data_IF_359080710615
#
_entry.id   IF_359080710615
#
_cell.length_a   1.000
_cell.length_b   1.000
_cell.length_c   1.000
_cell.angle_alpha   90.00
_cell.angle_beta   90.00
_cell.angle_gamma   90.00
#
_symmetry.space_group_name_H-M   'P 1'
#
loop_
_entity.id
_entity.type
_entity.pdbx_description
1 polymer ?
#
# COMPACT_ATOMS: atom_id res chain seq x y z
N UNK A 1 11.18 -23.20 -8.95
CA UNK A 1 9.48 -23.47 -9.31
C UNK A 1 9.30 -21.98 -9.57
N UNK A 2 9.59 -21.00 -8.54
CA UNK A 2 9.12 -19.59 -8.75
C UNK A 2 9.75 -18.74 -9.47
N UNK A 3 11.13 -18.66 -10.06
CA UNK A 3 12.06 -17.85 -11.00
C UNK A 3 11.56 -18.12 -12.31
N UNK A 4 11.33 -19.73 -12.67
CA UNK A 4 10.38 -19.99 -14.17
C UNK A 4 9.15 -18.72 -13.87
N UNK A 5 8.28 -18.70 -13.25
CA UNK A 5 6.76 -18.41 -13.23
C UNK A 5 7.06 -16.90 -12.95
N UNK A 6 7.81 -16.18 -12.52
CA UNK A 6 8.29 -14.70 -12.40
C UNK A 6 9.08 -14.48 -13.31
N UNK A 7 9.88 -15.17 -14.35
CA UNK A 7 10.18 -14.77 -15.63
C UNK A 7 9.36 -15.15 -16.56
N UNK A 8 8.20 -15.77 -16.83
CA UNK A 8 7.07 -15.98 -17.83
C UNK A 8 6.56 -14.53 -17.37
N UNK A 9 5.71 -14.69 -15.99
CA UNK A 9 4.84 -13.25 -16.10
C UNK A 9 6.06 -11.83 -16.45
N UNK A 10 7.14 -11.93 -15.75
CA UNK A 10 8.02 -10.68 -16.45
C UNK A 10 8.26 -10.55 -17.82
N UNK A 11 8.42 -11.84 -18.66
CA UNK A 11 8.33 -11.61 -20.00
C UNK A 11 6.70 -11.26 -20.39
N UNK A 12 6.12 -11.67 -20.26
CA UNK A 12 4.73 -11.65 -20.78
C UNK A 12 4.36 -10.36 -20.47
N UNK A 13 4.95 -9.34 -19.60
CA UNK A 13 5.57 -7.74 -18.78
C UNK A 13 5.69 -7.26 -19.87
N UNK A 14 7.01 -7.12 -20.00
CA UNK A 14 8.34 -6.94 -20.57
C UNK A 14 8.07 -7.35 -22.03
N UNK A 15 7.17 -8.34 -22.63
CA UNK A 15 7.12 -8.29 -24.39
C UNK A 15 5.75 -7.52 -24.82
N UNK A 16 5.11 -7.02 -23.24
CA UNK A 16 4.42 -5.77 -23.95
C UNK A 16 4.99 -4.53 -24.09
N UNK A 17 5.48 -4.22 -25.97
CA UNK A 17 5.49 -3.21 -26.36
C UNK A 17 4.73 -2.01 -25.66
N UNK A 18 5.43 -1.11 -25.39
CA UNK A 18 5.07 0.18 -24.88
C UNK A 18 3.98 1.00 -25.63
N UNK A 19 3.98 0.57 -27.46
CA UNK A 19 3.56 0.82 -28.36
C UNK A 19 2.00 -0.57 -28.33
N UNK A 20 2.55 -1.29 -27.90
CA UNK A 20 1.22 -2.13 -28.17
C UNK A 20 0.03 -2.06 -26.62
N UNK A 21 0.61 -1.37 -25.50
CA UNK A 21 0.08 -1.22 -24.36
C UNK A 21 -0.96 0.16 -24.46
N UNK A 22 -0.07 1.03 -25.56
CA UNK A 22 -0.40 2.18 -26.03
C UNK A 22 -1.71 2.46 -26.84
N UNK A 23 -1.50 1.48 -27.67
CA UNK A 23 -2.79 0.65 -29.03
C UNK A 23 -3.87 0.19 -28.22
N UNK A 24 -3.73 -0.94 -27.18
CA UNK A 24 -4.63 -1.51 -26.42
C UNK A 24 -5.59 -0.41 -25.58
N UNK A 25 -4.57 0.63 -24.74
CA UNK A 25 -5.77 1.38 -23.94
C UNK A 25 -6.39 2.55 -24.76
N UNK A 26 -5.57 2.98 -25.92
CA UNK A 26 -6.75 3.78 -26.89
C UNK A 26 -7.74 3.21 -27.43
N UNK A 27 -7.54 1.96 -27.64
CA UNK A 27 -8.74 1.15 -28.29
C UNK A 27 -9.68 1.05 -26.49
N UNK A 28 -9.61 1.07 -25.52
CA UNK A 28 -10.61 1.16 -24.32
C UNK A 28 -11.23 2.39 -24.60
N UNK A 29 -10.24 3.22 -24.78
CA UNK A 29 -10.41 4.85 -24.47
C UNK A 29 -11.34 5.16 -25.45
N UNK A 30 -11.60 4.36 -27.11
CA UNK A 30 -12.12 4.80 -27.80
C UNK A 30 -13.65 4.07 -27.69
N UNK A 31 -13.51 2.48 -27.14
CA UNK A 31 -15.00 2.22 -26.81
C UNK A 31 -15.47 2.88 -25.33
N UNK A 32 -14.95 2.87 -24.41
CA UNK A 32 -15.58 3.93 -23.06
C UNK A 32 -16.13 4.99 -24.10
N UNK A 33 -15.42 6.25 -24.78
CA UNK A 33 -16.28 7.16 -25.10
C UNK A 33 -17.79 6.60 -26.18
N UNK A 34 -17.27 5.56 -27.26
CA UNK A 34 -18.31 4.92 -27.98
C UNK A 34 -19.28 4.83 -26.85
N UNK A 35 -19.98 4.02 -25.74
CA UNK A 35 -19.96 3.47 -24.74
C UNK A 35 -20.98 5.11 -24.06
N UNK A 36 -20.32 5.87 -23.93
CA UNK A 36 -20.93 6.94 -23.28
C UNK A 36 -21.89 7.98 -23.89
N UNK A 37 -21.36 7.62 -25.18
CA UNK A 37 -21.75 8.54 -26.17
C UNK A 37 -23.29 7.99 -26.30
N UNK A 38 -23.23 6.75 -26.69
CA UNK A 38 -24.62 5.83 -26.97
C UNK A 38 -25.66 6.15 -26.08
N UNK A 39 -24.96 6.26 -24.37
CA UNK A 39 -26.05 6.28 -23.31
C UNK A 39 -26.65 7.78 -22.97
N UNK A 40 -26.12 8.50 -23.09
CA UNK A 40 -26.28 9.75 -22.46
C UNK A 40 -25.70 11.11 -23.39
N UNK A 41 -27.05 12.06 -23.71
CA UNK A 41 -26.60 13.26 -24.48
C UNK A 41 -25.89 14.26 -23.49
N UNK A 42 -26.19 14.02 -22.41
CA UNK A 42 -25.50 15.47 -21.29
C UNK A 42 -23.87 14.72 -20.63
N UNK A 43 -23.94 13.71 -20.96
CA UNK A 43 -22.44 13.34 -20.43
C UNK A 43 -21.84 13.37 -21.86
N UNK A 44 -22.47 12.79 -22.89
CA UNK A 44 -21.12 13.03 -24.20
C UNK A 44 -21.31 14.62 -24.76
N UNK A 45 -22.20 15.82 -24.24
CA UNK A 45 -21.52 16.85 -24.61
C UNK A 45 -20.53 17.74 -23.64
N UNK A 46 -20.87 17.68 -22.35
CA UNK A 46 -19.19 17.49 -21.25
C UNK A 46 -18.24 16.86 -21.73
N UNK A 47 -17.93 15.80 -22.12
CA UNK A 47 -17.04 14.74 -22.61
C UNK A 47 -16.66 15.17 -24.28
N UNK A 48 -17.42 15.28 -24.97
CA UNK A 48 -16.48 16.19 -26.26
C UNK A 48 -15.79 17.52 -26.11
N UNK A 49 -16.37 18.57 -24.83
CA UNK A 49 -15.21 19.70 -24.30
C UNK A 49 -14.11 19.33 -24.01
N UNK A 50 -13.94 18.28 -22.98
CA UNK A 50 -12.68 17.03 -22.85
C UNK A 50 -12.33 16.79 -23.85
N UNK A 51 -10.95 17.04 -24.96
CA UNK A 51 -10.29 16.80 -25.16
C UNK A 51 -9.42 15.22 -25.21
N UNK A 52 -10.28 14.20 -24.03
CA UNK A 52 -9.60 13.63 -22.96
C UNK A 52 -8.70 12.47 -23.93
N UNK A 53 -8.61 12.23 -25.41
CA UNK A 53 -7.10 11.59 -26.08
C UNK A 53 -5.74 12.91 -25.68
N UNK A 54 -5.77 14.12 -25.73
CA UNK A 54 -5.06 14.85 -25.03
C UNK A 54 -4.78 14.75 -23.20
N UNK A 55 -5.32 14.24 -22.33
CA UNK A 55 -5.31 14.20 -21.30
C UNK A 55 -5.00 13.03 -20.25
N UNK A 56 -5.17 11.47 -21.59
CA UNK A 56 -4.99 10.45 -21.48
C UNK A 56 -3.50 10.22 -21.86
N UNK A 57 -2.71 10.53 -20.54
CA UNK A 57 -0.84 10.92 -21.20
C UNK A 57 -0.47 9.21 -21.02
N UNK A 58 -0.30 8.47 -22.26
CA UNK A 58 -0.20 7.25 -22.26
C UNK A 58 1.05 6.97 -21.28
N UNK A 59 2.17 8.28 -21.21
CA UNK A 59 3.11 7.98 -20.38
C UNK A 59 2.89 7.91 -18.62
N UNK A 60 1.33 8.06 -18.62
CA UNK A 60 1.20 8.01 -16.83
C UNK A 60 1.31 6.58 -17.11
N UNK A 61 0.66 5.78 -17.49
CA UNK A 61 0.34 4.37 -17.62
C UNK A 61 2.17 3.83 -17.26
N UNK A 62 2.54 4.15 -18.64
CA UNK A 62 4.01 3.77 -18.88
C UNK A 62 5.18 4.36 -17.51
N UNK A 63 4.70 5.58 -17.39
CA UNK A 63 5.37 5.82 -15.57
C UNK A 63 4.78 5.30 -14.77
N UNK A 64 3.77 4.45 -14.45
CA UNK A 64 3.52 3.60 -13.41
C UNK A 64 4.24 2.63 -13.48
N UNK A 65 4.01 2.01 -14.23
CA UNK A 65 4.64 0.74 -15.38
C UNK A 65 6.54 0.52 -14.62
N UNK A 66 7.11 1.72 -15.15
CA UNK A 66 8.59 2.21 -15.12
C UNK A 66 8.54 2.96 -13.53
N UNK A 67 8.07 3.60 -12.93
CA UNK A 67 8.30 3.97 -11.68
C UNK A 67 7.93 2.45 -10.61
N UNK A 68 7.02 1.18 -10.81
CA UNK A 68 6.74 0.17 -10.27
C UNK A 68 8.02 -0.63 -10.45
N UNK A 69 9.04 -0.94 -11.86
CA UNK A 69 9.73 -1.87 -11.83
C UNK A 69 11.29 -0.58 -11.14
N UNK A 70 11.35 0.31 -11.24
CA UNK A 70 12.52 1.07 -10.09
C UNK A 70 11.75 0.64 -8.80
N UNK A 71 11.27 0.77 -8.60
CA UNK A 71 10.69 0.70 -7.05
C UNK A 71 11.13 -0.49 -6.23
N UNK A 72 10.70 -1.63 -7.14
CA UNK A 72 11.04 -3.35 -7.26
C UNK A 72 12.72 -3.14 -6.75
N UNK A 73 13.06 -3.25 -8.12
CA UNK A 73 14.52 -2.72 -7.94
C UNK A 73 15.42 -2.04 -6.86
N UNK A 74 14.56 -0.83 -6.83
CA UNK A 74 14.97 -0.46 -5.15
C UNK A 74 14.96 -0.93 -4.15
N UNK A 75 13.70 -1.50 -4.03
CA UNK A 75 13.53 -3.03 -2.88
C UNK A 75 13.96 -3.97 -2.92
N UNK A 76 14.19 -4.71 -3.30
CA UNK A 76 15.32 -5.85 -3.80
C UNK A 76 16.73 -5.26 -3.03
N UNK A 77 17.38 -3.82 -3.74
CA UNK A 77 18.26 -3.94 -2.95
C UNK A 77 18.32 -3.13 -1.81
N UNK A 78 17.41 -2.28 -1.40
CA UNK A 78 17.25 -1.73 0.35
C UNK A 78 16.32 -3.08 0.98
N UNK A 79 15.98 -4.04 0.90
CA UNK A 79 16.01 -5.33 1.39
C UNK A 79 17.31 -5.74 1.95
N UNK A 80 18.54 -5.99 0.58
CA UNK A 80 19.34 -6.53 0.66
C UNK A 80 20.04 -5.66 1.27
N UNK A 81 20.83 -4.36 1.28
CA UNK A 81 20.90 -3.31 2.14
C UNK A 81 20.56 -3.17 3.91
N UNK A 82 19.18 -3.86 4.57
CA UNK A 82 18.91 -3.79 5.58
C UNK A 82 18.85 -5.24 6.09
N UNK A 83 18.76 -6.17 5.76
CA UNK A 83 19.94 -7.76 5.68
C UNK A 83 21.10 -7.64 6.43
N UNK A 84 21.99 -7.31 5.60
CA UNK A 84 23.33 -6.99 5.91
C UNK A 84 23.56 -6.04 6.82
N UNK A 85 23.15 -4.67 6.93
CA UNK A 85 23.29 -3.91 8.22
C UNK A 85 22.42 -4.48 9.39
N UNK A 86 20.95 -5.20 9.57
CA UNK A 86 21.10 -6.04 10.80
C UNK A 86 21.52 -7.13 10.93
N UNK A 87 22.25 -7.92 10.09
CA UNK A 87 22.96 -9.05 10.41
C UNK A 87 24.52 -8.75 11.47
N UNK A 88 25.23 -7.53 10.89
CA UNK A 88 26.24 -6.62 11.84
C UNK A 88 25.17 -6.14 13.04
N UNK A 89 24.29 -5.42 12.90
CA UNK A 89 23.69 -5.30 14.58
C UNK A 89 22.96 -6.62 15.04
N UNK A 90 23.16 -7.50 14.58
CA UNK A 90 22.37 -9.08 15.31
C UNK A 90 24.42 -9.58 15.79
N UNK A 91 25.07 -9.29 14.91
CA UNK A 91 26.38 -10.16 15.54
C UNK A 91 26.88 -9.10 16.63
N UNK A 92 26.91 -8.14 16.14
CA UNK A 92 27.68 -7.21 17.60
C UNK A 92 26.62 -6.53 18.52
N UNK A 93 25.42 -7.44 18.75
CA UNK A 93 24.71 -6.50 19.62
C UNK A 93 25.62 -6.17 21.32
N UNK A 94 26.04 -6.80 21.49
CA UNK A 94 26.86 -6.48 23.14
C UNK A 94 27.38 -5.04 22.70
N UNK A 95 28.24 -4.76 22.01
CA UNK A 95 28.93 -3.30 21.37
C UNK A 95 27.80 -2.58 21.62
N UNK A 96 26.71 -2.69 21.06
CA UNK A 96 25.87 -1.60 20.33
C UNK A 96 25.13 -1.36 21.24
N UNK A 97 24.77 -2.53 22.00
CA UNK A 97 23.75 -1.64 23.36
C UNK A 97 25.15 -1.11 24.32
N UNK A 98 26.23 -1.71 24.51
CA UNK A 98 26.76 -0.97 25.35
C UNK A 98 27.51 0.43 24.89
N UNK A 99 27.69 0.62 23.59
CA UNK A 99 27.74 2.38 23.19
C UNK A 99 26.36 3.35 23.67
N UNK A 100 25.52 2.30 23.10
CA UNK A 100 24.00 3.17 23.17
C UNK A 100 24.12 3.47 24.67
N UNK A 101 24.47 2.45 25.69
CA UNK A 101 24.09 3.02 27.40
C UNK A 101 25.32 3.89 27.83
N UNK A 102 25.98 3.92 27.29
CA UNK A 102 26.83 5.07 27.45
C UNK A 102 26.76 6.30 27.27
N UNK A 103 25.77 7.06 26.15
CA UNK A 103 24.92 7.87 25.98
C UNK A 103 23.97 8.31 26.46
N UNK A 104 23.21 7.85 27.84
CA UNK A 104 22.10 7.72 28.13
C UNK A 104 22.56 8.51 29.39
N UNK A 105 22.38 9.31 30.07
CA UNK A 105 22.32 10.27 31.43
C UNK A 105 21.74 9.26 32.77
N UNK A 106 22.70 9.26 33.68
CA UNK A 106 22.02 8.25 34.38
C UNK A 106 20.94 8.66 35.14
N UNK A 107 20.38 9.88 35.06
CA UNK A 107 19.26 10.67 35.66
C UNK A 107 18.16 10.02 34.98
N UNK A 108 18.56 9.58 33.34
CA UNK A 108 17.41 9.42 33.08
C UNK A 108 17.20 7.38 32.30
N UNK A 109 18.06 6.90 33.13
CA UNK A 109 18.51 4.99 32.25
C UNK A 109 17.25 4.61 32.45
N UNK A 110 16.68 4.62 33.47
CA UNK A 110 15.16 3.94 34.03
C UNK A 110 14.47 4.12 32.81
N UNK A 111 14.09 5.43 32.51
CA UNK A 111 12.76 6.04 31.86
C UNK A 111 13.14 5.45 30.26
N UNK A 112 14.31 5.77 30.14
CA UNK A 112 14.90 5.76 28.55
C UNK A 112 15.14 3.74 28.00
N UNK A 113 15.43 3.13 29.09
CA UNK A 113 15.15 1.38 28.95
C UNK A 113 13.71 1.29 28.68
N UNK A 114 12.73 1.80 29.74
CA UNK A 114 11.50 1.50 29.67
C UNK A 114 10.93 1.67 28.56
N UNK A 115 10.78 3.07 28.02
CA UNK A 115 10.45 3.51 26.83
C UNK A 115 11.15 2.54 25.25
N UNK A 116 12.30 2.23 25.45
CA UNK A 116 13.02 1.63 24.41
C UNK A 116 12.13 -0.05 24.90
N UNK A 117 11.96 -0.50 25.71
CA UNK A 117 10.88 -1.80 25.84
C UNK A 117 10.51 -2.35 25.08
N UNK A 118 8.91 -0.70 25.92
CA UNK A 118 8.06 -0.93 25.00
C UNK A 118 7.63 -0.06 23.66
N UNK A 119 8.79 0.58 23.52
CA UNK A 119 8.76 0.84 21.68
C UNK A 119 8.56 -0.66 21.03
N UNK A 120 9.87 -1.48 21.31
CA UNK A 120 10.05 -2.68 20.70
C UNK A 120 9.00 -3.37 20.87
N UNK A 121 8.11 -3.65 21.97
CA UNK A 121 6.98 -4.52 22.03
C UNK A 121 6.04 -4.31 21.19
N UNK A 122 5.49 -2.53 20.84
CA UNK A 122 4.57 -2.20 20.62
C UNK A 122 4.66 -2.07 18.69
N UNK A 123 5.81 -1.75 18.05
CA UNK A 123 6.44 -1.92 17.30
C UNK A 123 6.72 -3.43 16.41
N UNK A 124 6.83 -4.56 17.15
CA UNK A 124 7.27 -5.86 17.01
C UNK A 124 5.86 -6.40 16.67
N UNK A 125 5.37 -6.19 17.51
CA UNK A 125 3.24 -6.27 17.16
C UNK A 125 3.26 -5.66 15.91
N UNK A 126 3.10 -4.47 15.58
CA UNK A 126 2.72 -2.94 14.52
C UNK A 126 3.23 -4.67 13.44
N UNK A 127 4.46 -4.45 13.36
CA UNK A 127 5.25 -4.78 12.10
C UNK A 127 4.61 -6.40 11.66
N UNK A 128 4.52 -7.35 12.49
CA UNK A 128 4.19 -8.73 12.54
C UNK A 128 2.68 -8.22 11.96
N UNK A 129 1.72 -7.88 12.74
CA UNK A 129 0.61 -7.74 12.34
C UNK A 129 0.00 -7.28 10.73
N UNK A 130 0.90 -6.01 10.51
CA UNK A 130 1.19 -5.29 9.00
C UNK A 130 1.42 -6.35 8.31
N UNK A 131 2.23 -7.66 8.25
CA UNK A 131 2.48 -8.48 7.95
C UNK A 131 1.56 -9.27 7.37
N UNK A 132 0.98 -10.05 8.08
CA UNK A 132 -0.43 -10.79 8.35
C UNK A 132 -1.49 -9.95 7.94
N UNK A 133 -1.75 -8.49 7.51
CA UNK A 133 -2.70 -7.75 7.31
C UNK A 133 -2.08 -8.16 5.40
N UNK A 134 -1.43 -7.25 4.97
CA UNK A 134 -0.88 -7.52 3.58
C UNK A 134 -0.86 -9.20 2.92
N UNK A 135 -0.85 -10.05 3.94
CA UNK A 135 -0.69 -11.12 3.56
C UNK A 135 -2.32 -11.57 3.37
N UNK A 136 -3.29 -11.72 3.72
CA UNK A 136 -4.79 -10.88 4.59
C UNK A 136 -5.08 -11.01 2.32
N UNK A 137 -4.90 -9.33 2.56
CA UNK A 137 -5.75 -8.68 1.89
C UNK A 137 -5.13 -8.62 0.02
N UNK A 138 -3.70 -9.76 0.19
CA UNK A 138 -3.24 -10.59 -0.93
C UNK A 138 -3.99 -11.95 -1.50
N UNK A 139 -4.29 -12.92 -0.20
CA UNK A 139 -5.40 -13.91 -0.93
C UNK A 139 -6.65 -13.46 -0.80
N UNK A 140 -7.55 -12.51 0.04
CA UNK A 140 -8.64 -12.05 -0.70
C UNK A 140 -8.41 -11.28 -2.48
N UNK A 141 -8.30 -10.86 -2.70
CA UNK A 141 -7.87 -10.18 -3.69
C UNK A 141 -7.22 -11.30 -4.58
N UNK A 142 -5.88 -11.97 -4.32
CA UNK A 142 -6.58 -13.28 -5.34
C UNK A 142 -7.29 -14.05 -5.69
N UNK A 143 -8.31 -14.63 -4.37
CA UNK A 143 -9.54 -15.04 -4.79
C UNK A 143 -10.84 -14.14 -5.75
N UNK A 144 -10.29 -12.77 -5.42
CA UNK A 144 -11.51 -12.22 -6.10
C UNK A 144 -10.97 -12.34 -7.81
N UNK A 145 -9.91 -12.35 -8.38
CA UNK A 145 -9.52 -12.00 -9.50
C UNK A 145 -9.01 -13.02 -10.43
N UNK A 146 -9.06 -14.50 -9.64
CA UNK A 146 -9.77 -15.90 -9.99
C UNK A 146 -10.60 -16.44 -9.78
N UNK A 147 -12.07 -15.75 -9.03
CA UNK A 147 -13.39 -15.72 -9.38
C UNK A 147 -13.79 -14.94 -10.61
N UNK A 148 -13.28 -14.12 -11.01
CA UNK A 148 -13.31 -13.22 -12.34
C UNK A 148 -12.69 -13.72 -13.55
N UNK A 149 -11.63 -15.03 -13.52
CA UNK A 149 -10.90 -15.44 -14.64
C UNK A 149 -9.29 -14.42 -15.11
N UNK A 150 -9.08 -13.79 -14.04
CA UNK A 150 -8.89 -12.56 -14.52
C UNK A 150 -7.39 -13.04 -14.63
N UNK A 151 -6.40 -13.01 -16.21
CA UNK A 151 -4.60 -13.22 -16.04
C UNK A 151 -4.17 -12.05 -14.97
N UNK A 152 -2.91 -13.05 -14.91
CA UNK A 152 -2.02 -12.63 -13.85
C UNK A 152 -1.91 -12.06 -12.64
N UNK A 153 -3.52 -12.75 -12.01
CA UNK A 153 -4.53 -12.66 -11.03
C UNK A 153 -3.00 -12.10 -9.99
N UNK A 154 -2.74 -13.65 -9.84
CA UNK A 154 -1.56 -13.42 -8.48
C UNK A 154 -0.35 -12.28 -8.69
N UNK A 155 0.06 -11.53 -9.79
CA UNK A 155 0.57 -10.78 -9.57
C UNK A 155 0.09 -9.06 -9.34
N UNK A 156 -1.38 -9.17 -9.88
CA UNK A 156 -2.15 -7.69 -9.77
C UNK A 156 -2.14 -7.52 -8.02
N UNK A 157 -2.69 -9.08 -7.67
CA UNK A 157 -3.10 -9.03 -6.13
C UNK A 157 -1.86 -8.78 -5.45
N UNK A 158 -0.90 -9.57 -5.83
CA UNK A 158 0.51 -8.91 -5.05
C UNK A 158 0.69 -7.55 -4.88
N UNK A 159 0.57 -7.05 -6.03
CA UNK A 159 1.11 -5.72 -5.92
C UNK A 159 -0.21 -4.81 -5.46
N UNK A 160 -1.32 -5.04 -5.78
CA UNK A 160 -2.07 -4.70 -4.63
C UNK A 160 -1.93 -4.39 -3.18
N UNK A 161 -1.99 -5.98 -2.60
CA UNK A 161 -1.48 -5.97 -1.20
C UNK A 161 0.26 -5.19 -0.24
N UNK A 162 0.84 -5.31 -1.52
CA UNK A 162 1.91 -3.98 -1.10
C UNK A 162 1.71 -2.89 -0.88
N UNK A 163 0.71 -1.97 -1.98
CA UNK A 163 0.27 -1.09 -1.81
C UNK A 163 -0.72 -0.67 -0.96
N UNK A 164 -1.42 -1.71 -0.25
CA UNK A 164 -2.03 -1.73 1.07
C UNK A 164 -1.23 -1.11 2.25
N UNK A 165 0.24 -1.46 2.09
CA UNK A 165 0.74 -0.89 2.87
C UNK A 165 0.39 0.93 3.39
N UNK A 166 0.52 1.90 2.09
CA UNK A 166 0.30 3.05 2.63
C UNK A 166 -1.15 3.16 2.91
N UNK A 167 -2.08 3.51 4.16
CA UNK A 167 -3.09 3.78 4.25
C UNK A 167 -3.86 4.61 3.61
N UNK A 168 -5.37 4.19 3.02
CA UNK A 168 -6.10 4.97 2.57
C UNK A 168 -6.04 4.90 1.16
N UNK A 169 -4.77 5.37 0.76
CA UNK A 169 -4.27 5.83 -0.70
C UNK A 169 -3.57 4.75 -1.31
N UNK A 170 -3.38 3.82 -0.82
CA UNK A 170 -2.52 2.34 -1.34
C UNK A 170 -4.04 1.69 -1.98
N UNK A 171 -5.24 1.39 -1.37
CA UNK A 171 -5.93 0.63 -1.81
C UNK A 171 -6.87 1.29 -2.71
N UNK A 172 -6.61 2.71 -3.03
CA UNK A 172 -7.25 3.55 -3.71
C UNK A 172 -6.62 3.66 -5.38
N UNK A 173 -5.29 3.38 -5.40
CA UNK A 173 -3.93 3.06 -6.48
C UNK A 173 -4.60 1.69 -6.91
N UNK A 174 -4.47 0.50 -5.34
CA UNK A 174 -4.66 -0.67 -6.26
C UNK A 174 -5.78 -0.78 -6.93
N UNK A 175 -6.93 -0.02 -6.46
CA UNK A 175 -8.78 -0.59 -7.17
C UNK A 175 -8.18 0.44 -9.01
N UNK A 176 -7.26 1.11 -8.87
CA UNK A 176 -6.94 1.48 -10.14
C UNK A 176 -6.23 0.33 -11.31
N UNK A 177 -5.31 0.46 -10.33
CA UNK A 177 -4.65 -0.48 -11.15
C UNK A 177 -5.09 -1.96 -11.36
N UNK A 178 -6.03 -2.35 -10.63
CA UNK A 178 -6.62 -3.44 -10.78
C UNK A 178 -8.06 -3.89 -11.84
N UNK A 179 -8.20 -2.38 -11.60
CA UNK A 179 -9.77 -1.78 -13.01
C UNK A 179 -8.58 -1.87 -14.47
N UNK A 180 -7.66 -0.57 -14.70
CA UNK A 180 -6.35 -1.32 -15.70
C UNK A 180 -6.41 -2.41 -16.29
N UNK A 181 -5.83 -3.13 -15.44
CA UNK A 181 -5.52 -4.85 -15.75
C UNK A 181 -6.45 -5.46 -15.72
N UNK A 182 -7.57 -5.33 -15.32
CA UNK A 182 -8.52 -6.34 -15.77
C UNK A 182 -8.97 -5.86 -17.03
N UNK A 183 -9.39 -4.62 -17.40
CA UNK A 183 -9.71 -4.40 -18.52
C UNK A 183 -8.28 -5.07 -19.72
N UNK A 184 -7.22 -4.47 -19.40
CA UNK A 184 -6.14 -4.85 -20.61
C UNK A 184 -5.77 -6.39 -20.88
N UNK A 185 -6.47 -7.22 -19.63
CA UNK A 185 -6.74 -8.56 -19.48
C UNK A 185 -7.46 -9.23 -20.32
N UNK A 186 -8.74 -8.42 -20.83
CA UNK A 186 -9.86 -9.11 -21.89
C UNK A 186 -9.42 -8.12 -22.98
N UNK A 187 -8.82 -7.43 -23.37
CA UNK A 187 -8.74 -7.17 -24.92
C UNK A 187 -9.08 -7.80 -25.66
N UNK A 188 -9.74 -7.92 -26.98
CA UNK A 188 -10.20 -8.73 -27.67
C UNK A 188 -11.74 -9.43 -27.75
N UNK A 189 -12.34 -8.98 -26.30
CA UNK A 189 -13.66 -9.04 -26.09
C UNK A 189 -14.65 -8.39 -26.24
N UNK A 190 -15.70 -7.99 -26.09
CA UNK A 190 -16.74 -6.99 -26.42
C UNK A 190 -17.14 -6.32 -25.16
N UNK A 191 -16.52 -5.30 -25.39
CA UNK A 191 -16.79 -4.14 -24.33
C UNK A 191 -18.00 -4.24 -23.36
N UNK A 192 -19.03 -4.10 -24.12
CA UNK A 192 -20.43 -3.41 -23.48
C UNK A 192 -20.50 -4.44 -22.50
N UNK A 193 -20.21 -5.92 -23.07
CA UNK A 193 -21.06 -7.42 -22.67
C UNK A 193 -19.60 -7.83 -21.74
N UNK A 194 -18.67 -7.72 -22.05
CA UNK A 194 -17.25 -8.59 -21.27
C UNK A 194 -16.35 -7.81 -19.95
N UNK A 195 -15.91 -6.51 -20.84
CA UNK A 195 -15.14 -6.18 -20.66
C UNK A 195 -15.39 -5.12 -19.17
N UNK A 196 -16.24 -4.53 -19.20
CA UNK A 196 -17.13 -3.33 -18.35
C UNK A 196 -17.70 -4.04 -17.21
N UNK A 197 -18.47 -5.21 -17.68
CA UNK A 197 -18.98 -5.97 -16.36
C UNK A 197 -17.75 -6.57 -15.24
N UNK A 198 -17.09 -7.33 -16.35
CA UNK A 198 -16.11 -8.44 -15.48
C UNK A 198 -15.75 -7.28 -14.61
N UNK A 199 -14.99 -5.80 -14.98
CA UNK A 199 -13.79 -4.74 -14.52
C UNK A 199 -14.68 -4.09 -12.95
N UNK A 200 -16.27 -4.02 -13.20
CA UNK A 200 -17.04 -3.71 -12.55
C UNK A 200 -17.30 -4.79 -11.48
N UNK A 201 -17.48 -5.83 -11.57
CA UNK A 201 -17.52 -7.23 -10.49
C UNK A 201 -16.40 -7.18 -10.12
N UNK A 202 -14.71 -7.13 -10.24
CA UNK A 202 -13.61 -7.18 -9.99
C UNK A 202 -13.37 -5.54 -8.86
N UNK A 203 -14.16 -4.26 -9.00
CA UNK A 203 -13.90 -3.59 -8.06
C UNK A 203 -14.98 -3.97 -7.26
N UNK A 204 -15.92 -4.31 -7.37
CA UNK A 204 -17.06 -4.49 -6.00
C UNK A 204 -16.36 -5.45 -5.10
N UNK A 205 -15.51 -6.95 -5.69
CA UNK A 205 -14.88 -7.46 -5.19
C UNK A 205 -13.95 -6.77 -4.19
N UNK A 206 -12.67 -5.97 -4.63
CA UNK A 206 -12.05 -4.78 -4.03
C UNK A 206 -12.69 -4.05 -2.98
N UNK A 207 -14.27 -3.59 -3.25
CA UNK A 207 -14.59 -2.81 -1.99
C UNK A 207 -15.17 -3.60 -0.95
N UNK A 208 -15.91 -4.99 -1.30
CA UNK A 208 -15.71 -6.13 -0.27
C UNK A 208 -14.57 -6.10 0.78
N UNK A 209 -13.52 -6.58 0.26
CA UNK A 209 -12.35 -6.89 0.67
C UNK A 209 -11.62 -5.53 1.67
N UNK A 210 -11.94 -4.63 0.79
CA UNK A 210 -11.52 -3.53 1.65
C UNK A 210 -12.50 -2.96 3.04
N UNK A 211 -13.55 -2.93 3.00
CA UNK A 211 -14.58 -3.59 3.96
C UNK A 211 -14.51 -4.76 5.32
N UNK A 212 -13.73 -5.81 4.77
CA UNK A 212 -13.12 -6.61 5.52
C UNK A 212 -11.98 -5.83 6.16
N UNK A 213 -11.23 -5.27 5.75
CA UNK A 213 -9.99 -5.12 5.96
C UNK A 213 -9.83 -3.89 7.09
N UNK A 214 -11.00 -2.79 6.45
CA UNK A 214 -11.37 -1.77 7.51
C UNK A 214 -11.84 -1.91 8.55
N UNK A 215 -12.78 -3.19 8.18
CA UNK A 215 -13.55 -3.26 9.90
C UNK A 215 -12.76 -4.81 11.21
N UNK A 216 -12.30 -5.29 10.29
CA UNK A 216 -12.33 -6.32 10.85
C UNK A 216 -10.04 -6.64 11.17
N UNK A 217 -9.45 -6.67 10.03
CA UNK A 217 -8.00 -7.00 9.65
C UNK A 217 -8.15 -5.51 10.32
N UNK A 218 -7.75 -4.29 10.37
CA UNK A 218 -7.33 -2.98 10.96
C UNK A 218 -7.67 -2.79 12.58
N UNK A 219 -9.06 -2.82 12.91
CA UNK A 219 -9.22 -3.08 14.18
C UNK A 219 -7.95 -3.75 15.49
N UNK A 220 -8.06 -5.42 14.50
CA UNK A 220 -7.53 -6.31 15.10
C UNK A 220 -5.79 -5.92 15.36
N UNK A 221 -5.15 -5.12 14.25
CA UNK A 221 -3.60 -4.91 14.40
C UNK A 221 -3.40 -3.77 14.51
N UNK A 222 -4.15 -2.93 14.57
CA UNK A 222 -3.95 -1.47 15.24
C UNK A 222 -4.15 -1.61 16.10
N UNK A 223 -5.25 -1.83 17.10
CA UNK A 223 -5.96 -1.69 18.18
C UNK A 223 -5.11 -2.45 19.42
N UNK A 224 -4.66 -3.52 19.15
CA UNK A 224 -4.04 -4.32 19.35
C UNK A 224 -2.53 -3.86 20.10
N UNK A 225 -2.11 -3.46 18.38
CA UNK A 225 -0.38 -2.86 18.20
C UNK A 225 -0.36 -2.09 19.19
N UNK A 226 -0.65 -0.57 18.90
CA UNK A 226 -0.51 0.64 19.15
C UNK A 226 -1.18 1.28 20.20
N UNK A 227 -2.46 0.90 20.80
CA UNK A 227 -2.90 1.03 21.76
C UNK A 227 -3.73 2.28 21.80
N UNK A 228 -3.62 2.51 20.15
CA UNK A 228 -3.98 4.17 20.06
C UNK A 228 -5.43 4.10 19.49
N UNK A 229 -6.30 5.49 19.73
CA UNK A 229 -7.90 5.62 18.60
C UNK A 229 -7.76 5.57 16.98
N UNK A 230 -8.33 4.82 16.42
CA UNK A 230 -8.46 4.92 15.14
C UNK A 230 -8.41 6.24 14.18
N UNK A 231 -9.43 7.29 15.19
CA UNK A 231 -8.98 8.89 14.75
C UNK A 231 -7.58 9.24 14.80
N UNK A 232 -6.95 9.24 16.10
CA UNK A 232 -5.90 9.61 16.04
C UNK A 232 -5.25 9.05 15.33
N UNK A 233 -4.67 7.61 14.73
CA UNK A 233 -3.94 7.08 13.96
C UNK A 233 -4.23 7.63 12.11
N UNK A 234 -5.66 8.25 12.30
CA UNK A 234 -6.24 8.92 11.08
C UNK A 234 -5.49 9.93 10.83
N UNK A 235 -5.32 10.79 11.46
CA UNK A 235 -5.31 12.10 11.87
C UNK A 235 -3.81 12.50 11.76
N UNK A 236 -2.97 11.40 12.19
CA UNK A 236 -1.25 11.22 12.25
C UNK A 236 -1.02 11.18 10.68
N UNK A 237 -1.45 10.32 10.28
CA UNK A 237 -1.37 9.53 8.74
C UNK A 237 -1.55 10.57 7.92
N UNK A 238 -2.79 11.52 8.26
CA UNK A 238 -2.93 12.56 7.34
C UNK A 238 -1.96 13.72 7.73
N UNK A 239 -1.54 14.00 8.62
CA UNK A 239 -0.07 15.21 8.66
C UNK A 239 0.61 15.06 7.87
N UNK A 240 1.14 13.30 8.21
CA UNK A 240 2.38 13.29 8.29
C UNK A 240 2.41 13.12 6.47
N UNK A 241 0.97 12.84 6.04
CA UNK A 241 0.77 12.95 4.36
C UNK A 241 1.49 14.37 3.67
N UNK A 242 0.95 15.26 4.77
CA UNK A 242 0.93 16.61 3.87
C UNK A 242 2.55 17.59 4.34
N UNK A 243 3.16 16.61 5.15
CA UNK A 243 4.24 17.41 5.43
C UNK A 243 5.47 16.07 4.27
N UNK A 244 5.78 14.91 4.29
CA UNK A 244 6.47 14.07 3.88
C UNK A 244 5.71 13.26 2.87
N UNK A 245 4.52 13.26 2.37
CA UNK A 245 3.82 12.08 1.33
C UNK A 245 3.51 11.05 1.73
N UNK A 246 4.00 10.23 0.60
CA UNK A 246 3.81 8.72 0.85
C UNK A 246 5.07 8.37 1.44
N UNK A 247 5.62 8.89 1.76
CA UNK A 247 6.76 7.97 2.67
C UNK A 247 6.39 8.51 4.29
N UNK A 248 5.87 9.68 5.06
CA UNK A 248 5.16 10.01 5.75
C UNK A 248 4.02 8.89 6.65
N UNK A 249 3.27 8.99 5.11
CA UNK A 249 2.10 7.99 5.31
C UNK A 249 2.76 6.91 6.09
N UNK A 250 3.26 6.11 5.43
CA UNK A 250 3.86 4.84 6.18
C UNK A 250 4.58 4.91 7.24
N UNK A 251 5.09 5.58 7.91
CA UNK A 251 5.96 5.81 9.02
C UNK A 251 5.30 6.41 10.45
N UNK A 252 3.87 7.00 9.51
CA UNK A 252 3.36 7.96 10.68
C UNK A 252 2.82 6.88 12.16
N UNK A 253 2.45 5.69 11.99
CA UNK A 253 1.85 4.97 12.77
C UNK A 253 2.90 4.65 13.78
N UNK A 254 4.33 3.87 13.13
CA UNK A 254 5.30 3.94 14.10
C UNK A 254 6.07 4.76 14.67
N UNK A 255 6.35 6.14 14.16
CA UNK A 255 6.65 7.56 14.51
C UNK A 255 6.00 7.84 15.45
N UNK A 256 4.70 7.65 15.41
CA UNK A 256 3.68 8.15 16.09
C UNK A 256 3.91 7.69 17.72
N UNK A 257 4.03 6.13 17.24
CA UNK A 257 3.74 5.03 18.45
C UNK A 257 5.53 5.70 19.50
N UNK A 258 6.19 5.92 19.11
CA UNK A 258 7.43 6.01 19.79
C UNK A 258 7.22 7.51 20.17
N UNK A 259 7.02 8.89 20.25
CA UNK A 259 6.74 10.09 20.67
C UNK A 259 5.88 9.71 21.76
N UNK A 260 4.73 8.81 21.39
CA UNK A 260 4.03 8.40 22.50
C UNK A 260 4.04 7.78 23.57
N UNK A 261 5.28 6.60 23.56
CA UNK A 261 6.05 6.09 24.46
C UNK A 261 6.84 6.63 25.74
N UNK A 262 8.04 7.66 24.70
CA UNK A 262 8.84 8.75 24.99
C UNK A 262 8.59 9.56 25.91
N UNK A 263 7.03 10.58 25.68
CA UNK A 263 6.51 11.35 25.91
C UNK A 263 5.29 10.85 27.42
N UNK A 264 4.44 9.24 27.25
CA UNK A 264 4.68 9.05 28.49
C UNK A 264 5.70 8.80 29.74
N UNK A 265 6.87 8.69 29.59
CA UNK A 265 7.79 8.08 30.49
C UNK A 265 8.77 9.30 30.97
N UNK A 266 8.55 10.70 29.97
CA UNK A 266 9.33 11.09 30.29
C UNK A 266 8.43 12.45 31.13
N UNK A 267 6.94 12.98 30.42
CA UNK A 267 6.29 13.86 30.69
C UNK A 267 4.95 13.01 31.40
N UNK A 268 5.39 12.33 32.47
CA UNK A 268 3.77 11.77 32.94
C UNK A 268 2.74 12.40 33.79
N UNK A 269 3.15 13.74 34.11
CA UNK A 269 2.27 14.64 34.72
C UNK A 269 1.52 15.58 33.51
N UNK A 270 2.03 15.82 32.17
CA UNK A 270 1.30 16.56 31.48
C UNK A 270 -0.23 15.84 31.17
N UNK A 271 -1.12 17.03 31.31
CA UNK A 271 -2.35 16.45 31.28
C UNK A 271 -3.00 15.57 29.86
N UNK A 272 -2.94 16.52 28.46
CA UNK A 272 -1.96 15.84 27.48
C UNK A 272 -1.71 14.80 26.76
N UNK A 273 -0.84 14.35 27.46
CA UNK A 273 0.14 13.37 27.46
C UNK A 273 -0.84 12.33 28.68
N UNK A 274 -1.33 12.06 29.77
CA UNK A 274 -1.77 11.36 30.27
C UNK A 274 -3.11 10.90 29.18
N UNK A 275 -4.20 11.41 28.65
CA UNK A 275 -5.05 11.79 27.47
C UNK A 275 -4.66 10.53 26.74
N UNK A 276 -3.73 10.85 25.59
CA UNK A 276 -3.18 10.04 24.75
C UNK A 276 -2.80 8.98 25.10
N UNK A 277 -2.38 8.78 25.99
CA UNK A 277 -1.16 7.47 26.55
C UNK A 277 -2.12 6.95 27.59
N UNK A 278 -3.54 6.90 28.32
CA UNK A 278 -4.60 6.54 28.76
C UNK A 278 -4.56 4.63 28.64
N UNK A 279 -4.67 4.36 27.53
CA UNK A 279 -4.81 3.08 27.31
C UNK A 279 -2.80 2.10 26.96
N UNK A 280 -2.19 2.95 27.34
CA UNK A 280 -0.61 2.55 27.30
C UNK A 280 -0.29 1.52 28.19
#
# INVERSE_FOLDING_TARGET
MIVPLITEQARNLSLLNTQEIQSKATLIFIDLQNYFNQQDSFISDQLKDINLSSYVDFNFLTGIFNNFISMISGFLMGLATVLFISFFFLKDKVSFIAGFKSIIPESHETETLNSLKKIYDLLSRYFSGLLLQLFIVFVLYYIVLLIFGISNAFVIAFFCAILNIIPYIGPLIGSVLAATLTMISNIGSDFQTEILPKTIYVLIGFVIVQLIDNNLNQPLIFSKSTKSHPLEIFLVILISGFISGIVGMIVAVPVYTILKVIAKEFFPQNSIVKAITRKL
#
